data_IF_798085277332
#
_entry.id   IF_798085277332
#
_cell.length_a   1.000
_cell.length_b   1.000
_cell.length_c   1.000
_cell.angle_alpha   90.00
_cell.angle_beta   90.00
_cell.angle_gamma   90.00
#
_symmetry.space_group_name_H-M   'P 1'
#
loop_
_entity.id
_entity.type
_entity.pdbx_description
1 polymer ?
#
# COMPACT_ATOMS: atom_id res chain seq x y z
N UNK A 1 -66.19 -9.01 -29.51
CA UNK A 1 -65.17 -8.72 -28.08
C UNK A 1 -64.74 -10.41 -27.55
N UNK A 2 -63.47 -10.16 -27.89
CA UNK A 2 -62.57 -11.13 -27.80
C UNK A 2 -61.33 -10.79 -26.41
N UNK A 3 -61.85 -10.94 -25.43
CA UNK A 3 -60.85 -11.76 -24.24
C UNK A 3 -60.06 -12.68 -24.44
N UNK A 4 -58.86 -12.15 -24.45
CA UNK A 4 -57.54 -12.43 -24.91
C UNK A 4 -56.93 -13.53 -23.17
N UNK A 5 -57.23 -14.61 -23.05
CA UNK A 5 -57.22 -15.18 -21.71
C UNK A 5 -55.64 -15.46 -21.69
N UNK A 6 -54.76 -15.02 -21.23
CA UNK A 6 -53.11 -15.17 -20.68
C UNK A 6 -53.53 -15.83 -20.02
N UNK A 7 -52.59 -17.54 -20.05
CA UNK A 7 -52.70 -18.23 -18.59
C UNK A 7 -52.00 -17.63 -17.71
N UNK A 8 -52.09 -18.29 -16.56
CA UNK A 8 -51.70 -17.66 -15.05
C UNK A 8 -49.96 -18.22 -14.70
N UNK A 9 -50.00 -19.50 -15.34
CA UNK A 9 -48.46 -19.54 -15.80
C UNK A 9 -47.71 -18.67 -16.37
N UNK A 10 -48.05 -18.01 -17.41
CA UNK A 10 -47.28 -17.30 -17.95
C UNK A 10 -46.71 -15.74 -17.04
N UNK A 11 -47.82 -15.41 -16.33
CA UNK A 11 -47.62 -13.99 -15.61
C UNK A 11 -46.90 -14.65 -14.20
N UNK A 12 -46.66 -15.40 -13.67
CA UNK A 12 -46.29 -15.79 -12.20
C UNK A 12 -44.37 -16.01 -12.90
N UNK A 13 -44.32 -16.76 -14.24
CA UNK A 13 -42.98 -16.77 -14.83
C UNK A 13 -42.15 -15.55 -14.58
N UNK A 14 -42.80 -14.31 -15.46
CA UNK A 14 -42.61 -13.26 -15.71
C UNK A 14 -42.06 -12.42 -14.36
N UNK A 15 -43.35 -12.90 -13.32
CA UNK A 15 -42.93 -12.01 -11.98
C UNK A 15 -41.52 -12.77 -11.40
N UNK A 16 -41.41 -13.61 -11.55
CA UNK A 16 -40.45 -15.18 -11.40
C UNK A 16 -39.18 -14.14 -11.45
N UNK A 17 -39.22 -13.63 -12.60
CA UNK A 17 -37.78 -13.62 -13.64
C UNK A 17 -37.57 -12.24 -13.40
N UNK A 18 -38.48 -11.04 -12.92
CA UNK A 18 -38.70 -9.75 -12.50
C UNK A 18 -38.18 -9.24 -11.24
N UNK A 19 -38.19 -10.50 -10.56
CA UNK A 19 -38.01 -10.78 -9.22
C UNK A 19 -36.49 -10.94 -8.74
N UNK A 20 -35.58 -12.03 -9.40
CA UNK A 20 -34.35 -12.23 -9.43
C UNK A 20 -33.49 -10.77 -10.22
N UNK A 21 -34.20 -10.42 -11.29
CA UNK A 21 -33.09 -9.24 -12.32
C UNK A 21 -33.32 -8.35 -10.99
N UNK A 22 -33.95 -7.90 -10.46
CA UNK A 22 -34.44 -6.67 -9.41
C UNK A 22 -33.02 -7.12 -8.15
N UNK A 23 -33.14 -8.34 -7.58
CA UNK A 23 -32.26 -9.08 -6.66
C UNK A 23 -31.05 -9.17 -7.29
N UNK A 24 -30.18 -9.39 -8.44
CA UNK A 24 -28.58 -9.35 -8.96
C UNK A 24 -28.82 -8.06 -9.20
N UNK A 25 -29.51 -6.94 -9.92
CA UNK A 25 -29.24 -5.75 -9.98
C UNK A 25 -28.78 -4.83 -8.15
N UNK A 26 -29.75 -5.38 -7.00
CA UNK A 26 -29.35 -4.83 -5.74
C UNK A 26 -28.05 -5.75 -5.46
N UNK A 27 -27.74 -6.30 -5.36
CA UNK A 27 -26.37 -6.98 -4.92
C UNK A 27 -25.28 -6.23 -6.02
N UNK A 28 -25.08 -6.00 -7.25
CA UNK A 28 -24.29 -5.54 -7.89
C UNK A 28 -24.10 -4.15 -8.15
N UNK A 29 -25.29 -3.55 -7.16
CA UNK A 29 -25.22 -1.72 -6.73
C UNK A 29 -24.69 -1.86 -5.08
N UNK A 30 -24.98 -2.76 -3.87
CA UNK A 30 -24.05 -3.67 -3.08
C UNK A 30 -22.58 -3.46 -3.38
N UNK A 31 -22.43 -4.42 -4.16
CA UNK A 31 -20.96 -4.52 -4.38
C UNK A 31 -20.10 -3.73 -5.30
N UNK A 32 -21.00 -2.49 -5.91
CA UNK A 32 -20.28 -1.14 -6.37
C UNK A 32 -19.63 -0.33 -5.42
N UNK A 33 -21.10 0.25 -4.28
CA UNK A 33 -20.60 1.01 -3.29
C UNK A 33 -19.90 0.24 -2.47
N UNK A 34 -19.67 -1.10 -1.98
CA UNK A 34 -18.52 -1.96 -1.52
C UNK A 34 -17.05 -1.31 -1.73
N UNK A 35 -17.03 -1.28 -3.04
CA UNK A 35 -15.55 -0.96 -4.06
C UNK A 35 -15.26 0.19 -4.02
N UNK A 36 -16.11 1.59 -3.94
CA UNK A 36 -15.99 3.07 -4.04
C UNK A 36 -15.60 3.55 -2.44
N UNK A 37 -15.76 2.67 -1.47
CA UNK A 37 -15.91 2.90 0.11
C UNK A 37 -14.21 2.77 0.50
N UNK A 38 -13.27 2.26 -0.01
CA UNK A 38 -11.85 1.08 -0.17
C UNK A 38 -11.17 2.27 -0.29
N UNK A 39 -11.36 3.80 -1.28
CA UNK A 39 -10.66 4.49 -1.51
C UNK A 39 -10.05 5.22 0.29
N UNK A 40 -9.29 4.81 0.40
CA UNK A 40 -8.84 5.68 1.64
C UNK A 40 -7.92 6.93 1.23
N UNK A 41 -8.13 7.89 1.87
CA UNK A 41 -7.18 9.31 1.70
C UNK A 41 -5.82 9.14 1.70
N UNK A 42 -5.29 9.27 1.26
CA UNK A 42 -3.75 9.45 1.50
C UNK A 42 -2.91 10.43 2.23
N UNK A 43 -2.76 10.87 3.37
CA UNK A 43 -2.04 11.87 3.25
C UNK A 43 -0.85 12.08 3.91
N UNK A 44 -0.13 12.33 3.07
CA UNK A 44 1.49 12.22 2.85
C UNK A 44 2.30 13.06 3.98
N UNK A 45 1.50 14.04 4.99
CA UNK A 45 2.00 14.52 6.07
C UNK A 45 1.17 14.42 7.54
N UNK A 46 1.68 14.09 8.21
CA UNK A 46 0.85 13.44 9.62
C UNK A 46 0.65 14.98 10.08
N UNK A 47 -0.62 14.84 10.84
CA UNK A 47 -0.97 16.28 11.79
C UNK A 47 -1.23 15.86 13.02
N UNK A 48 -0.52 16.57 14.00
CA UNK A 48 -1.01 16.37 15.37
C UNK A 48 -0.82 17.48 16.08
N UNK A 49 -2.43 17.56 16.98
CA UNK A 49 -2.52 18.54 17.81
C UNK A 49 -2.27 18.78 18.92
N UNK A 50 -1.65 19.81 19.38
CA UNK A 50 -1.34 19.60 20.78
C UNK A 50 -1.85 21.41 21.31
N UNK A 51 -3.08 21.08 22.47
CA UNK A 51 -3.58 22.34 22.55
C UNK A 51 -3.79 22.97 21.67
N UNK A 52 -3.49 24.84 21.22
CA UNK A 52 -3.97 25.41 20.46
C UNK A 52 -2.89 25.14 19.29
N UNK A 53 -1.90 24.35 19.67
CA UNK A 53 -0.95 23.78 18.15
C UNK A 53 -1.67 22.84 17.04
N UNK A 54 -1.09 23.44 15.99
CA UNK A 54 -1.19 22.16 14.73
C UNK A 54 0.15 22.09 14.37
N UNK A 55 0.77 20.61 14.72
CA UNK A 55 1.75 20.12 13.91
C UNK A 55 1.98 18.97 13.19
N UNK A 56 2.31 19.73 11.74
CA UNK A 56 2.38 18.91 10.94
C UNK A 56 3.37 18.52 10.04
N UNK A 57 3.80 16.92 9.82
CA UNK A 57 5.61 16.79 9.75
C UNK A 57 5.22 15.58 8.58
N UNK A 58 6.23 15.75 7.91
CA UNK A 58 6.69 15.13 6.66
C UNK A 58 7.47 14.85 5.95
N UNK A 59 7.55 14.55 4.78
CA UNK A 59 9.22 15.01 3.80
C UNK A 59 8.47 15.77 2.73
N UNK A 60 10.08 16.10 2.51
CA UNK A 60 10.19 17.54 1.66
C UNK A 60 9.67 17.19 0.23
N UNK A 61 10.42 15.96 -0.14
CA UNK A 61 10.32 15.26 -1.20
C UNK A 61 9.51 14.57 -0.93
N UNK A 62 8.14 13.71 -2.03
CA UNK A 62 7.42 12.54 -1.88
C UNK A 62 7.22 11.74 -3.55
N UNK A 63 7.55 10.56 -3.41
CA UNK A 63 7.72 9.50 -2.00
C UNK A 63 9.20 9.85 -2.04
N UNK A 64 9.55 9.16 -0.53
CA UNK A 64 10.44 9.76 0.26
C UNK A 64 11.49 8.36 0.09
N UNK A 65 12.87 8.13 -0.75
CA UNK A 65 13.30 6.97 -0.96
C UNK A 65 14.68 6.91 -0.42
N UNK A 66 15.19 5.76 0.11
CA UNK A 66 15.96 5.12 0.79
C UNK A 66 17.35 5.46 -0.19
N UNK A 67 18.52 5.84 0.55
CA UNK A 67 19.56 6.84 0.12
C UNK A 67 19.73 7.92 -0.69
N UNK A 68 18.65 8.36 -0.67
CA UNK A 68 18.24 9.81 -1.61
C UNK A 68 18.23 11.04 -0.01
N UNK A 69 18.87 11.87 -0.57
CA UNK A 69 18.79 13.38 0.23
C UNK A 69 17.25 13.56 0.15
N UNK A 70 16.49 13.66 1.05
CA UNK A 70 15.52 14.47 1.34
C UNK A 70 15.34 15.23 2.98
N UNK A 71 14.41 16.30 3.21
CA UNK A 71 14.37 17.12 4.51
C UNK A 71 12.79 16.65 4.84
N UNK A 72 12.80 16.53 6.09
CA UNK A 72 11.85 16.29 7.52
C UNK A 72 11.17 17.76 7.07
N UNK A 73 10.19 18.10 6.63
CA UNK A 73 9.44 19.23 7.06
C UNK A 73 8.32 19.23 7.90
N UNK A 74 8.20 20.21 8.67
CA UNK A 74 7.51 20.83 9.90
C UNK A 74 6.63 22.04 9.79
N UNK A 75 5.67 21.84 9.99
CA UNK A 75 4.50 22.80 10.23
C UNK A 75 3.62 22.78 11.13
N UNK A 76 4.28 24.07 11.84
CA UNK A 76 3.57 24.24 13.04
C UNK A 76 2.71 25.68 13.07
N UNK A 77 1.30 25.78 13.57
CA UNK A 77 0.11 26.62 13.17
C UNK A 77 -0.28 26.64 14.71
N UNK A 78 -0.82 27.85 15.01
CA UNK A 78 -1.79 28.65 15.57
C UNK A 78 -3.34 29.16 15.50
N UNK A 79 -4.32 29.25 15.72
CA UNK A 79 -5.32 29.93 15.20
C UNK A 79 -4.96 31.23 14.58
N UNK A 80 -5.74 31.71 14.29
CA UNK A 80 -5.40 33.17 13.93
C UNK A 80 -6.44 34.21 14.19
N UNK A 81 -6.58 35.26 13.50
CA UNK A 81 -7.45 36.35 14.45
C UNK A 81 -8.59 36.17 13.77
N UNK A 82 -9.06 35.57 12.34
CA UNK A 82 -10.17 35.00 12.13
C UNK A 82 -10.67 33.88 11.59
N UNK A 83 -11.85 33.47 12.26
CA UNK A 83 -12.68 32.46 11.83
C UNK A 83 -11.78 31.25 11.17
N UNK A 84 -11.40 30.05 10.96
CA UNK A 84 -10.61 29.52 10.40
C UNK A 84 -9.92 29.37 9.66
N UNK A 85 -8.41 30.73 9.84
CA UNK A 85 -7.36 31.17 9.41
C UNK A 85 -6.39 30.38 10.58
N UNK A 86 -5.33 30.21 10.12
CA UNK A 86 -4.04 29.96 10.78
C UNK A 86 -3.14 30.95 10.69
N UNK A 87 -2.25 30.89 11.42
CA UNK A 87 -0.94 31.73 12.01
C UNK A 87 0.19 30.62 12.03
N UNK A 88 1.00 30.63 11.57
CA UNK A 88 2.84 30.21 11.38
C UNK A 88 3.43 30.66 12.99
N UNK A 89 3.18 29.63 13.68
CA UNK A 89 4.20 29.97 14.78
C UNK A 89 6.17 29.84 14.39
N UNK A 90 7.06 30.68 15.25
CA UNK A 90 8.34 30.83 14.79
C UNK A 90 9.17 31.21 16.34
N UNK A 91 10.45 31.13 16.28
CA UNK A 91 10.94 30.13 16.52
C UNK A 91 10.73 29.59 17.63
N UNK A 92 10.17 28.44 16.95
CA UNK A 92 9.80 27.12 17.84
C UNK A 92 10.78 26.50 18.43
N UNK A 93 11.89 25.91 17.69
CA UNK A 93 12.67 25.36 18.11
C UNK A 93 14.28 25.88 18.69
N UNK A 94 13.98 26.79 19.15
CA UNK A 94 14.74 27.75 20.53
C UNK A 94 14.90 26.71 21.98
N UNK A 95 13.34 25.97 21.99
CA UNK A 95 13.12 25.27 23.02
C UNK A 95 12.54 24.16 22.73
N UNK A 96 12.28 24.10 21.92
CA UNK A 96 11.51 22.28 21.20
C UNK A 96 12.78 21.94 20.90
N UNK A 97 12.89 20.69 21.57
CA UNK A 97 14.21 19.80 20.71
C UNK A 97 13.31 18.59 20.04
N UNK A 98 13.96 18.35 18.53
CA UNK A 98 13.52 17.43 17.37
C UNK A 98 14.46 16.06 17.33
N UNK A 99 14.37 14.85 16.90
CA UNK A 99 14.81 14.05 17.54
C UNK A 99 13.91 12.46 16.16
N UNK A 100 14.63 12.53 14.94
CA UNK A 100 14.49 11.20 14.16
C UNK A 100 14.62 9.76 14.87
N UNK A 101 13.36 9.53 14.61
CA UNK A 101 13.89 7.68 15.28
C UNK A 101 13.27 6.41 14.14
N UNK A 102 13.89 5.72 13.72
CA UNK A 102 13.71 5.08 13.24
C UNK A 102 13.73 3.33 13.87
N UNK A 103 13.33 2.04 14.20
CA UNK A 103 13.79 0.83 14.77
C UNK A 103 14.37 0.83 16.14
N UNK A 104 13.93 2.23 17.04
CA UNK A 104 14.86 1.92 18.26
C UNK A 104 16.30 2.66 17.85
N UNK A 105 16.55 3.03 17.49
CA UNK A 105 17.27 4.22 17.13
C UNK A 105 16.97 5.17 16.65
N UNK A 106 17.79 6.47 17.66
CA UNK A 106 17.40 7.73 17.40
C UNK A 106 18.62 8.97 17.07
N UNK A 107 18.70 9.87 16.63
CA UNK A 107 19.52 11.07 16.03
C UNK A 107 18.40 11.91 16.86
N UNK A 108 19.20 12.84 17.28
CA UNK A 108 18.67 14.33 17.64
C UNK A 108 19.08 15.02 15.93
N UNK A 109 17.88 16.04 15.51
CA UNK A 109 18.31 16.58 14.48
C UNK A 109 18.15 18.06 14.54
N UNK A 110 19.03 18.58 13.46
CA UNK A 110 18.96 20.03 13.58
C UNK A 110 17.92 20.75 12.91
N UNK A 111 17.07 21.93 13.20
CA UNK A 111 15.84 22.19 12.68
C UNK A 111 16.32 23.95 12.49
N UNK A 112 16.09 23.50 10.63
CA UNK A 112 16.58 25.40 10.14
C UNK A 112 15.18 25.60 10.03
N UNK A 113 14.89 27.25 9.92
CA UNK A 113 13.53 28.15 10.01
C UNK A 113 13.20 28.09 8.44
N UNK A 114 12.66 28.13 7.87
CA UNK A 114 11.91 28.31 6.51
C UNK A 114 11.85 29.59 6.52
N UNK A 115 11.88 30.87 5.46
CA UNK A 115 11.68 32.42 5.27
C UNK A 115 9.77 32.11 5.14
N UNK A 116 9.28 31.34 5.31
CA UNK A 116 7.50 31.00 5.41
C UNK A 116 7.32 30.98 7.11
N UNK A 117 6.74 31.94 7.77
CA UNK A 117 6.23 31.68 8.94
C UNK A 117 5.75 30.32 9.76
N UNK A 118 6.58 29.74 10.56
CA UNK A 118 5.66 28.36 10.87
C UNK A 118 6.36 27.28 9.97
N UNK A 119 6.87 27.30 8.95
CA UNK A 119 7.83 26.01 8.31
C UNK A 119 9.33 26.34 8.77
N UNK A 120 9.30 24.99 8.72
CA UNK A 120 11.00 24.37 9.32
C UNK A 120 11.39 23.25 8.19
N UNK A 121 12.92 23.06 8.17
CA UNK A 121 13.20 21.83 7.88
C UNK A 121 14.43 21.38 8.06
N UNK A 122 14.46 20.01 8.20
CA UNK A 122 15.72 19.19 8.41
C UNK A 122 16.09 18.40 7.03
N UNK A 123 17.50 18.16 6.99
CA UNK A 123 18.15 17.52 6.17
C UNK A 123 18.53 15.80 6.87
N UNK A 124 18.52 15.44 5.62
CA UNK A 124 18.28 13.85 6.46
C UNK A 124 18.06 13.01 4.93
N UNK A 125 19.10 11.52 5.71
CA UNK A 125 19.64 10.59 4.33
C UNK A 125 18.80 9.58 4.81
N UNK A 126 17.44 9.09 4.71
CA UNK A 126 17.19 8.05 5.10
C UNK A 126 17.70 6.94 4.86
N UNK A 127 18.40 5.72 5.55
CA UNK A 127 19.27 4.83 5.38
C UNK A 127 18.76 3.34 4.96
N UNK A 128 17.13 3.50 5.71
CA UNK A 128 16.64 1.91 5.79
C UNK A 128 15.33 2.19 5.42
N UNK A 129 14.69 1.73 4.06
CA UNK A 129 12.53 1.50 4.31
C UNK A 129 12.05 1.21 5.36
N UNK A 130 10.56 1.81 5.09
CA UNK A 130 9.92 1.86 6.35
C UNK A 130 9.56 3.26 6.83
N UNK A 131 8.37 2.71 8.28
CA UNK A 131 8.38 3.81 8.68
C UNK A 131 9.31 4.67 9.82
N UNK A 132 9.17 5.89 9.98
CA UNK A 132 10.65 6.46 10.39
C UNK A 132 9.49 8.02 11.10
N UNK A 133 9.69 8.26 12.39
CA UNK A 133 9.18 9.05 13.60
C UNK A 133 10.10 10.21 13.81
N UNK A 134 9.42 11.66 14.22
CA UNK A 134 9.73 12.58 14.73
C UNK A 134 8.97 12.80 16.02
N UNK A 135 9.93 12.83 17.11
CA UNK A 135 9.68 13.06 17.94
C UNK A 135 9.92 14.41 18.37
N UNK A 136 9.18 15.49 19.21
CA UNK A 136 9.34 16.61 19.66
C UNK A 136 9.41 16.96 21.15
N UNK A 137 10.19 17.67 21.46
CA UNK A 137 10.25 17.71 23.43
C UNK A 137 10.55 19.23 23.81
N UNK A 138 9.57 19.61 24.56
CA UNK A 138 10.36 21.14 24.85
C UNK A 138 8.92 21.98 25.16
N UNK A 139 8.71 23.14 24.73
CA UNK A 139 7.95 24.23 25.19
C UNK A 139 7.98 25.19 23.75
N UNK A 140 6.40 25.22 23.57
CA UNK A 140 6.14 26.21 22.41
C UNK A 140 5.32 27.58 23.74
N UNK A 141 5.82 28.47 24.04
CA UNK A 141 5.39 29.69 24.29
C UNK A 141 5.05 29.46 25.74
N UNK A 142 5.35 28.49 26.74
CA UNK A 142 4.70 27.97 28.39
C UNK A 142 3.68 26.93 27.64
N UNK A 143 3.43 26.23 26.66
CA UNK A 143 2.72 25.02 26.42
C UNK A 143 3.67 23.56 26.20
N UNK A 144 3.66 22.71 26.99
CA UNK A 144 4.53 21.42 26.61
C UNK A 144 4.35 20.79 25.94
N UNK A 145 5.05 20.71 25.33
CA UNK A 145 5.40 19.71 23.72
C UNK A 145 5.77 18.61 24.20
N UNK A 146 5.30 17.29 24.31
CA UNK A 146 6.21 15.85 24.31
C UNK A 146 5.20 15.06 23.59
N UNK A 147 5.46 14.69 21.80
CA UNK A 147 4.83 14.26 20.89
C UNK A 147 5.76 13.39 20.06
N UNK A 148 5.04 12.05 19.65
CA UNK A 148 6.14 11.43 18.32
C UNK A 148 5.23 11.24 17.14
N UNK A 149 5.42 11.63 15.99
CA UNK A 149 4.95 11.59 14.94
C UNK A 149 5.26 10.89 13.59
N UNK A 150 4.31 9.91 13.04
CA UNK A 150 4.96 8.92 12.36
C UNK A 150 5.33 9.89 10.86
N UNK A 151 6.39 9.79 10.53
CA UNK A 151 5.82 10.74 9.08
C UNK A 151 6.28 8.91 7.57
N UNK A 152 5.33 9.61 6.34
CA UNK A 152 5.16 8.21 5.54
C UNK A 152 6.60 7.58 5.41
N UNK A 153 6.41 5.85 5.03
CA UNK A 153 7.13 4.96 5.06
C UNK A 153 8.25 5.44 3.61
N UNK A 154 9.42 5.15 3.99
CA UNK A 154 10.43 5.35 3.04
C UNK A 154 10.09 3.97 1.95
N UNK A 155 10.71 4.12 0.67
CA UNK A 155 10.40 3.25 0.01
C UNK A 155 11.87 2.88 -0.69
N UNK A 156 11.89 2.02 -0.98
CA UNK A 156 13.32 1.18 -2.00
C UNK A 156 13.36 2.23 -3.54
N UNK A 157 15.01 2.19 -3.81
CA UNK A 157 14.77 3.07 -4.96
C UNK A 157 14.32 2.72 -6.13
N UNK A 158 13.68 1.30 -6.34
CA UNK A 158 13.19 0.90 -7.31
C UNK A 158 11.85 1.98 -7.60
N UNK A 159 11.17 2.11 -6.67
CA UNK A 159 10.02 2.72 -7.18
C UNK A 159 10.32 4.48 -8.01
N UNK A 160 11.67 4.67 -7.93
CA UNK A 160 11.72 5.63 -9.05
C UNK A 160 12.82 5.44 -10.66
N UNK A 161 12.87 3.85 -10.57
CA UNK A 161 14.15 3.33 -11.73
C UNK A 161 13.34 3.97 -13.17
N UNK A 162 13.94 4.18 -13.88
CA UNK A 162 13.12 4.21 -15.01
C UNK A 162 14.73 4.24 -16.46
N UNK A 163 14.64 2.68 -17.41
CA UNK A 163 13.23 1.66 -17.19
C UNK A 163 13.51 0.99 -15.76
N UNK A 164 12.34 0.46 -15.27
CA UNK A 164 11.62 -0.01 -14.58
C UNK A 164 12.90 -1.20 -14.22
N UNK A 165 13.62 -1.12 -13.64
CA UNK A 165 14.42 -2.12 -13.33
C UNK A 165 13.82 -3.75 -12.32
N UNK A 166 12.89 -4.27 -13.97
CA UNK A 166 12.63 -5.73 -13.65
C UNK A 166 13.37 -6.67 -12.30
N UNK A 167 12.23 -6.76 -11.67
CA UNK A 167 12.48 -7.53 -10.49
C UNK A 167 13.57 -8.90 -10.92
N UNK A 168 14.42 -9.56 -12.05
CA UNK A 168 14.60 -10.22 -12.61
C UNK A 168 15.95 -10.36 -11.80
N UNK A 169 16.75 -9.56 -11.38
CA UNK A 169 17.52 -9.61 -10.44
C UNK A 169 17.63 -10.71 -8.99
N UNK A 170 16.64 -10.32 -8.28
CA UNK A 170 16.49 -10.95 -7.38
C UNK A 170 15.93 -12.84 -7.73
N UNK A 171 15.30 -12.89 -8.94
CA UNK A 171 14.77 -14.15 -9.58
C UNK A 171 16.76 -14.38 -10.05
N UNK A 172 17.03 -13.72 -11.26
CA UNK A 172 18.28 -14.59 -11.32
C UNK A 172 18.83 -14.85 -10.24
N UNK A 173 19.62 -14.09 -9.08
CA UNK A 173 20.26 -14.37 -8.16
C UNK A 173 20.12 -15.79 -7.34
N UNK A 174 18.57 -15.85 -7.05
CA UNK A 174 17.35 -16.73 -6.78
C UNK A 174 17.63 -18.39 -7.63
N UNK A 175 17.65 -18.30 -9.34
CA UNK A 175 17.84 -19.20 -10.32
C UNK A 175 19.91 -19.63 -10.45
N UNK A 176 20.15 -18.51 -10.08
CA UNK A 176 21.73 -18.81 -10.06
C UNK A 176 22.25 -19.79 -9.33
N UNK A 177 21.50 -19.37 -8.05
CA UNK A 177 21.67 -20.34 -6.56
C UNK A 177 21.40 -21.29 -6.36
N UNK A 178 19.87 -21.53 -7.00
CA UNK A 178 19.69 -22.75 -7.57
C UNK A 178 20.32 -23.91 -8.38
N UNK A 179 20.80 -23.45 -9.14
CA UNK A 179 21.47 -23.88 -10.28
C UNK A 179 22.99 -24.37 -9.71
N UNK A 180 23.91 -23.51 -9.15
CA UNK A 180 24.98 -23.80 -8.30
C UNK A 180 24.95 -24.76 -7.32
N UNK A 181 24.00 -24.91 -6.76
CA UNK A 181 23.46 -25.75 -5.72
C UNK A 181 23.28 -27.60 -6.59
N UNK A 182 22.47 -27.31 -7.33
CA UNK A 182 22.24 -28.60 -8.53
C UNK A 182 23.49 -29.38 -8.85
N UNK A 183 24.24 -28.04 -9.67
CA UNK A 183 25.86 -28.52 -10.05
C UNK A 183 26.33 -28.76 -9.17
N UNK A 184 26.56 -28.54 -7.72
CA UNK A 184 27.19 -29.33 -6.21
C UNK A 184 27.18 -30.66 -6.49
N UNK A 185 25.35 -30.84 -6.86
CA UNK A 185 24.76 -32.44 -6.06
C UNK A 185 25.13 -33.10 -7.52
N UNK A 186 25.59 -32.72 -8.20
CA UNK A 186 25.71 -33.68 -9.36
C UNK A 186 27.27 -33.84 -9.68
N UNK A 187 27.78 -32.67 -9.41
CA UNK A 187 29.34 -32.93 -9.26
C UNK A 187 29.79 -34.18 -8.26
N UNK A 188 28.89 -33.97 -6.97
CA UNK A 188 28.85 -34.97 -5.79
C UNK A 188 28.32 -36.47 -6.17
N UNK A 189 27.18 -36.56 -7.07
CA UNK A 189 26.71 -37.63 -7.82
C UNK A 189 27.97 -38.38 -8.58
N UNK A 190 28.65 -37.41 -9.44
CA UNK A 190 29.69 -38.32 -10.28
C UNK A 190 30.55 -38.65 -9.76
N UNK A 191 30.91 -37.79 -8.65
CA UNK A 191 32.75 -38.72 -7.31
C UNK A 191 31.69 -39.63 -6.71
N UNK A 192 30.66 -39.86 -6.43
CA UNK A 192 30.43 -41.00 -6.07
C UNK A 192 30.05 -42.24 -6.32
N UNK A 193 29.88 -41.95 -7.82
CA UNK A 193 30.01 -42.87 -9.27
C UNK A 193 28.41 -43.57 -9.02
N UNK A 194 27.40 -43.04 -8.66
CA UNK A 194 25.62 -44.04 -8.71
C UNK A 194 25.02 -42.79 -9.92
N UNK A 195 24.75 -43.48 -10.77
CA UNK A 195 24.09 -42.60 -11.85
C UNK A 195 22.68 -42.40 -11.57
N UNK A 196 22.24 -41.16 -10.91
CA UNK A 196 20.81 -40.35 -10.69
C UNK A 196 20.27 -40.01 -12.16
N UNK A 197 19.34 -40.41 -12.39
CA UNK A 197 18.80 -39.79 -13.52
C UNK A 197 17.55 -38.93 -13.10
N UNK A 198 18.08 -37.53 -12.54
CA UNK A 198 16.96 -36.26 -11.50
C UNK A 198 16.33 -35.51 -12.54
N UNK A 199 15.50 -36.18 -13.29
CA UNK A 199 14.14 -35.33 -13.38
C UNK A 199 13.34 -34.39 -12.79
N UNK A 200 13.56 -33.57 -11.78
CA UNK A 200 12.64 -32.73 -11.31
C UNK A 200 12.71 -31.19 -11.40
N UNK A 201 11.79 -31.10 -12.76
CA UNK A 201 10.72 -29.71 -12.81
C UNK A 201 9.67 -29.97 -13.25
N UNK A 202 9.11 -31.38 -12.47
CA UNK A 202 7.81 -31.38 -12.55
C UNK A 202 6.33 -30.96 -11.46
N UNK A 203 7.08 -30.05 -10.45
CA UNK A 203 6.32 -29.52 -8.96
C UNK A 203 5.50 -28.45 -9.75
N UNK A 204 5.91 -27.06 -10.31
CA UNK A 204 5.44 -26.28 -10.54
C UNK A 204 4.80 -26.28 -12.26
N UNK A 205 5.54 -26.98 -13.00
CA UNK A 205 4.09 -27.51 -14.38
C UNK A 205 3.17 -28.32 -13.48
N UNK A 206 3.09 -28.90 -12.83
CA UNK A 206 2.04 -30.43 -12.12
C UNK A 206 0.73 -29.19 -11.36
N UNK A 207 1.67 -28.10 -10.56
CA UNK A 207 0.63 -27.18 -10.19
C UNK A 207 0.29 -26.47 -11.43
N UNK A 208 0.61 -25.52 -11.78
CA UNK A 208 -0.15 -25.21 -13.10
C UNK A 208 -0.90 -25.61 -14.00
N UNK A 209 -0.97 -27.32 -14.28
CA UNK A 209 -1.41 -28.10 -15.13
C UNK A 209 -3.10 -28.47 -13.89
N UNK A 210 -2.78 -28.29 -12.71
CA UNK A 210 -4.13 -28.88 -11.76
C UNK A 210 -4.94 -27.55 -11.94
N UNK A 211 -4.47 -26.33 -11.33
CA UNK A 211 -4.94 -25.43 -11.60
C UNK A 211 -5.74 -24.67 -12.99
N UNK A 212 -5.29 -24.73 -14.25
CA UNK A 212 -5.44 -24.67 -15.43
C UNK A 212 -6.57 -26.25 -15.85
N UNK A 213 -6.54 -27.37 -15.48
CA UNK A 213 -8.11 -28.04 -15.42
C UNK A 213 -9.04 -27.56 -14.34
N UNK A 214 -8.90 -27.24 -13.09
CA UNK A 214 -9.88 -26.76 -12.38
C UNK A 214 -10.56 -25.72 -13.34
N UNK A 215 -9.54 -24.43 -13.42
CA UNK A 215 -10.52 -23.45 -14.54
C UNK A 215 -11.25 -23.72 -15.49
N UNK A 216 -10.79 -24.96 -16.30
CA UNK A 216 -11.67 -25.34 -16.92
C UNK A 216 -12.54 -26.01 -16.42
N UNK A 217 -12.99 -27.13 -15.50
CA UNK A 217 -14.27 -27.77 -14.92
C UNK A 217 -14.89 -26.67 -14.64
N UNK A 218 -14.76 -25.09 -14.19
CA UNK A 218 -15.53 -24.39 -13.97
C UNK A 218 -16.22 -23.70 -15.22
N UNK A 219 -15.65 -23.59 -15.91
CA UNK A 219 -15.77 -22.99 -17.23
C UNK A 219 -16.66 -24.08 -18.17
N UNK A 220 -16.70 -25.31 -18.30
CA UNK A 220 -17.78 -25.97 -18.80
C UNK A 220 -18.95 -26.13 -17.89
N UNK A 221 -18.66 -26.11 -16.79
CA UNK A 221 -20.56 -26.24 -15.77
C UNK A 221 -21.19 -24.84 -16.10
N UNK A 222 -20.48 -23.68 -16.11
CA UNK A 222 -21.04 -22.15 -15.99
C UNK A 222 -21.94 -22.31 -17.79
N UNK A 223 -20.66 -23.05 -18.61
CA UNK A 223 -21.23 -22.88 -19.92
C UNK A 223 -22.36 -24.02 -20.23
N UNK A 224 -22.34 -24.88 -19.37
CA UNK A 224 -24.13 -26.16 -19.41
C UNK A 224 -24.92 -25.62 -18.97
N UNK A 225 -24.54 -24.63 -17.75
CA UNK A 225 -25.65 -24.04 -16.84
C UNK A 225 -26.24 -22.44 -18.21
N UNK A 226 -25.48 -21.73 -18.68
CA UNK A 226 -26.03 -21.01 -19.83
C UNK A 226 -26.76 -21.36 -20.95
N UNK A 227 -26.38 -22.99 -21.50
CA UNK A 227 -27.58 -23.78 -22.06
C UNK A 227 -28.40 -24.35 -21.65
N UNK A 228 -28.69 -24.60 -20.59
CA UNK A 228 -29.96 -25.07 -20.02
C UNK A 228 -30.87 -23.73 -19.64
N UNK A 229 -30.04 -23.16 -19.49
CA UNK A 229 -30.92 -21.56 -19.17
C UNK A 229 -31.82 -20.82 -20.41
N UNK A 230 -30.73 -21.35 -21.49
CA UNK A 230 -31.00 -20.81 -22.78
C UNK A 230 -32.79 -21.03 -23.48
N UNK A 231 -33.19 -22.54 -22.89
CA UNK A 231 -34.02 -23.29 -23.55
C UNK A 231 -34.93 -22.74 -22.23
#
# INVERSE_FOLDING_TARGET
MNSIFVPIHVKIITCYNKVITVKIAIFGFIGLLFSIGMIAPSFAHTTEHVEQYTIEVGWGIEPPVVGIRNDLVLKITEPGDTEGSYKGVTSVFKDVEATAIFGGVSKKIDINSDPKPGYYFSPIIPTKTGTYMVELKGEIQGTSIDVKIPVEDVEPTAVLDFPPTSSEGTADVAALKNAISSLQQDVLNLKSGEPTVSGSNGGAAYDFAIFGLSIAAAAIILAIIALVKRK
#
